data_IF_644442602755
#
_entry.id   IF_644442602755
#
_cell.length_a   1.000
_cell.length_b   1.000
_cell.length_c   1.000
_cell.angle_alpha   90.00
_cell.angle_beta   90.00
_cell.angle_gamma   90.00
#
_symmetry.space_group_name_H-M   'P 1'
#
loop_
_entity.id
_entity.type
_entity.pdbx_description
1 polymer ?
#
# COMPACT_ATOMS: atom_id res chain seq x y z
N UNK A 1 24.24 -15.24 -11.35
CA UNK A 1 23.10 -15.35 -11.71
C UNK A 1 22.43 -13.92 -12.26
N UNK A 2 22.05 -13.77 -13.14
CA UNK A 2 21.97 -11.97 -14.23
C UNK A 2 20.52 -11.72 -13.06
N UNK A 3 21.02 -10.89 -12.32
CA UNK A 3 19.67 -9.95 -11.38
C UNK A 3 18.64 -9.53 -12.72
N UNK A 4 17.90 -10.14 -12.82
CA UNK A 4 16.40 -9.41 -13.47
C UNK A 4 16.34 -8.41 -13.20
N UNK A 5 16.48 -7.85 -14.56
CA UNK A 5 16.25 -6.15 -14.55
C UNK A 5 14.52 -5.50 -14.24
N UNK A 6 14.46 -4.56 -13.74
CA UNK A 6 12.68 -4.19 -13.57
C UNK A 6 12.07 -4.54 -15.10
N UNK A 7 12.15 -4.32 -15.94
CA UNK A 7 11.29 -4.29 -17.07
C UNK A 7 11.13 -6.08 -17.18
N UNK A 8 12.23 -6.60 -16.95
CA UNK A 8 11.75 -8.09 -16.77
C UNK A 8 10.75 -8.65 -15.93
N UNK A 9 11.03 -7.80 -14.99
CA UNK A 9 10.35 -8.31 -13.68
C UNK A 9 8.55 -8.13 -14.00
N UNK A 10 8.56 -6.56 -14.77
CA UNK A 10 7.03 -6.13 -14.96
C UNK A 10 6.62 -7.09 -15.90
N UNK A 11 7.08 -8.25 -16.85
CA UNK A 11 6.75 -8.64 -18.11
C UNK A 11 6.20 -10.17 -17.22
N UNK A 12 7.61 -10.38 -16.45
CA UNK A 12 7.01 -12.03 -15.21
C UNK A 12 5.54 -11.99 -14.37
N UNK A 13 5.69 -10.27 -13.89
CA UNK A 13 4.86 -10.13 -12.91
C UNK A 13 3.27 -10.22 -13.95
N UNK A 14 3.21 -9.73 -15.05
CA UNK A 14 1.92 -10.00 -16.02
C UNK A 14 1.42 -11.29 -16.64
N UNK A 15 2.88 -11.54 -16.56
CA UNK A 15 2.63 -13.17 -17.53
C UNK A 15 1.52 -14.16 -16.33
N UNK A 16 2.37 -13.91 -15.30
CA UNK A 16 1.88 -14.36 -13.98
C UNK A 16 0.60 -14.48 -13.48
N UNK A 17 -0.29 -12.74 -13.12
CA UNK A 17 -1.32 -12.61 -13.54
C UNK A 17 -2.25 -12.89 -13.91
N UNK A 18 -2.27 -12.99 -15.31
CA UNK A 18 -3.05 -13.86 -16.84
C UNK A 18 -3.51 -14.81 -16.28
N UNK A 19 -2.56 -15.75 -15.54
CA UNK A 19 -2.90 -17.39 -15.44
C UNK A 19 -3.29 -17.67 -14.07
N UNK A 20 -3.30 -16.50 -13.08
CA UNK A 20 -3.13 -17.12 -11.57
C UNK A 20 -3.91 -16.11 -10.54
N UNK A 21 -4.83 -16.19 -9.30
CA UNK A 21 -4.53 -15.16 -8.84
C UNK A 21 -3.42 -14.84 -7.66
N UNK A 22 -2.88 -13.52 -7.69
CA UNK A 22 -1.45 -13.63 -6.75
C UNK A 22 -1.83 -12.95 -5.39
N UNK A 23 -1.16 -12.94 -4.47
CA UNK A 23 -1.98 -13.00 -3.39
C UNK A 23 -0.33 -12.13 -2.81
N UNK A 24 -1.18 -10.74 -2.29
CA UNK A 24 -0.27 -9.84 -1.69
C UNK A 24 0.34 -10.05 -0.42
N UNK A 25 0.84 -9.37 0.08
CA UNK A 25 0.86 -9.77 2.31
C UNK A 25 -0.06 -9.01 3.12
N UNK A 26 0.53 -8.78 3.88
CA UNK A 26 -0.99 -8.29 4.75
C UNK A 26 -0.35 -7.08 5.81
N UNK A 27 -0.70 -6.97 6.84
CA UNK A 27 -0.70 -5.14 7.34
C UNK A 27 0.83 -5.15 8.17
N UNK A 28 2.07 -4.81 7.83
CA UNK A 28 2.67 -4.47 7.78
C UNK A 28 3.25 -3.28 9.03
N UNK A 29 1.83 -2.33 8.97
CA UNK A 29 2.23 -1.74 10.01
C UNK A 29 1.74 -1.98 11.57
N UNK A 30 0.82 -3.43 11.87
CA UNK A 30 0.24 -4.09 12.20
C UNK A 30 1.34 -4.86 13.19
N UNK A 31 2.40 -5.81 12.38
CA UNK A 31 3.56 -6.46 12.65
C UNK A 31 4.68 -5.40 13.07
N UNK A 32 4.78 -3.97 12.38
CA UNK A 32 5.73 -3.20 13.27
C UNK A 32 5.30 -3.08 14.91
N UNK A 33 4.14 -2.99 14.59
CA UNK A 33 4.01 -2.13 15.95
C UNK A 33 3.62 -4.07 17.12
N UNK A 34 3.98 -4.89 16.45
CA UNK A 34 4.31 -6.20 17.58
C UNK A 34 5.57 -6.17 17.87
N UNK A 35 6.35 -5.06 17.15
CA UNK A 35 7.78 -5.82 17.64
C UNK A 35 7.94 -4.52 19.18
N UNK A 36 7.05 -3.77 19.10
CA UNK A 36 6.96 -3.27 20.75
C UNK A 36 8.09 -2.43 21.19
N UNK A 37 8.90 -1.46 20.92
CA UNK A 37 9.79 -1.10 20.26
C UNK A 37 9.54 0.23 20.98
N UNK A 38 10.18 0.49 22.41
CA UNK A 38 10.90 1.82 22.58
C UNK A 38 10.67 2.86 21.94
N UNK A 39 10.42 4.84 22.30
CA UNK A 39 10.88 5.55 21.47
C UNK A 39 12.43 5.56 20.95
N UNK A 40 12.84 5.47 21.97
CA UNK A 40 14.32 5.45 22.10
C UNK A 40 15.39 4.10 21.27
N UNK A 41 14.09 3.30 20.81
CA UNK A 41 15.02 2.34 20.19
C UNK A 41 14.95 2.69 18.57
N UNK A 42 13.17 3.22 18.60
CA UNK A 42 12.69 3.76 17.04
C UNK A 42 13.79 4.83 16.52
N UNK A 43 14.50 5.43 17.23
CA UNK A 43 15.35 6.27 16.99
C UNK A 43 16.46 5.62 16.75
N UNK A 44 17.46 5.00 17.10
CA UNK A 44 18.11 4.05 16.92
C UNK A 44 19.77 5.40 17.31
N UNK A 45 20.56 5.13 16.56
CA UNK A 45 21.72 6.47 16.75
C UNK A 45 21.53 7.25 15.76
N UNK A 46 20.78 7.29 14.43
CA UNK A 46 20.73 8.28 13.49
C UNK A 46 19.76 9.10 13.99
N UNK A 47 18.66 9.29 14.48
CA UNK A 47 17.77 10.01 14.90
C UNK A 47 17.89 10.89 16.62
N UNK A 48 18.77 9.96 17.63
CA UNK A 48 18.16 10.30 18.68
C UNK A 48 18.45 11.64 18.75
N UNK A 49 18.91 12.50 18.19
CA UNK A 49 18.86 14.01 19.02
C UNK A 49 17.73 14.70 18.03
N UNK A 50 16.40 13.78 17.25
CA UNK A 50 15.55 14.46 16.54
C UNK A 50 14.83 15.22 17.36
N UNK A 51 14.10 16.77 17.11
CA UNK A 51 13.64 17.21 18.20
C UNK A 51 11.92 16.49 17.83
N UNK A 52 11.75 15.75 17.25
CA UNK A 52 9.69 15.34 17.15
C UNK A 52 10.06 14.06 18.43
N UNK A 53 8.84 13.48 18.56
CA UNK A 53 8.75 11.96 18.62
C UNK A 53 8.32 12.03 17.73
N UNK A 54 9.20 10.44 17.51
CA UNK A 54 9.32 9.53 16.32
C UNK A 54 8.34 7.86 16.63
N UNK A 55 8.08 7.81 17.96
CA UNK A 55 7.19 6.05 18.09
C UNK A 55 6.63 5.63 17.02
N UNK A 56 5.53 6.67 16.98
CA UNK A 56 4.25 6.43 15.91
C UNK A 56 5.16 6.31 13.97
N UNK A 57 6.69 6.71 14.49
CA UNK A 57 6.65 7.11 12.58
C UNK A 57 7.50 5.22 12.17
N UNK A 58 6.19 4.56 11.49
CA UNK A 58 6.53 3.41 11.50
C UNK A 58 7.67 3.56 9.92
N UNK A 59 7.51 4.21 9.18
CA UNK A 59 8.37 4.32 8.44
C UNK A 59 9.93 4.41 7.63
N UNK A 60 10.48 5.38 9.10
CA UNK A 60 11.68 5.46 9.61
C UNK A 60 12.25 3.81 10.16
N UNK A 61 11.58 2.86 10.56
CA UNK A 61 12.13 1.51 10.57
C UNK A 61 12.73 0.82 9.72
N UNK A 62 12.74 0.88 8.53
CA UNK A 62 13.51 0.70 7.08
C UNK A 62 15.09 1.44 7.64
N UNK A 63 15.20 2.54 8.17
CA UNK A 63 16.41 3.02 8.31
C UNK A 63 17.13 2.48 9.38
N UNK A 64 16.36 2.48 10.65
CA UNK A 64 16.63 2.53 11.90
C UNK A 64 17.32 0.67 12.40
N UNK A 65 16.08 -0.08 11.49
CA UNK A 65 16.00 -1.71 11.93
C UNK A 65 15.81 -2.34 10.70
N UNK A 66 16.55 -2.15 9.63
CA UNK A 66 16.52 -2.44 7.93
C UNK A 66 16.46 -4.33 8.62
N UNK A 67 17.03 -4.83 9.31
CA UNK A 67 16.99 -6.44 8.93
C UNK A 67 15.50 -6.90 10.05
N UNK A 68 14.90 -6.52 11.06
CA UNK A 68 13.93 -6.49 11.43
C UNK A 68 12.58 -6.24 10.36
N UNK A 69 12.94 -5.43 9.63
CA UNK A 69 11.65 -5.35 8.49
C UNK A 69 11.76 -6.71 7.23
N UNK A 70 13.16 -6.78 7.32
CA UNK A 70 13.74 -7.56 6.12
C UNK A 70 13.35 -9.22 6.85
N UNK A 71 13.12 -9.51 7.87
CA UNK A 71 12.83 -10.34 8.42
C UNK A 71 11.13 -10.63 8.75
N UNK A 72 10.28 -8.84 8.95
CA UNK A 72 8.69 -8.94 8.64
C UNK A 72 8.07 -9.89 6.84
N UNK A 73 8.95 -8.79 5.96
CA UNK A 73 9.15 -9.57 4.87
C UNK A 73 8.98 -11.19 4.38
N UNK A 74 10.28 -11.66 5.26
CA UNK A 74 10.36 -13.36 4.93
C UNK A 74 9.26 -14.11 5.68
N UNK A 75 8.65 -13.27 6.49
CA UNK A 75 7.61 -14.11 7.14
C UNK A 75 6.26 -13.96 6.13
N UNK A 76 5.89 -13.13 5.61
CA UNK A 76 4.92 -13.17 4.65
C UNK A 76 5.23 -14.23 3.40
N UNK A 77 6.40 -13.93 2.97
CA UNK A 77 6.96 -14.33 1.89
C UNK A 77 7.15 -15.99 2.34
N UNK A 78 7.03 -16.48 3.26
CA UNK A 78 7.63 -18.24 4.04
C UNK A 78 6.02 -18.61 4.25
N UNK A 79 5.16 -18.23 4.40
CA UNK A 79 3.62 -17.84 4.55
C UNK A 79 3.19 -18.03 2.88
N UNK A 80 3.43 -17.51 1.98
CA UNK A 80 3.28 -17.84 0.29
C UNK A 80 2.98 -16.19 -0.42
N UNK A 81 3.43 -15.65 0.03
CA UNK A 81 2.91 -13.98 -0.83
C UNK A 81 3.80 -14.22 -1.82
N UNK A 82 3.23 -13.97 -3.07
CA UNK A 82 3.83 -13.24 -4.61
C UNK A 82 4.27 -11.87 -4.42
N UNK A 83 3.41 -11.00 -3.48
CA UNK A 83 3.93 -9.58 -4.09
C UNK A 83 3.94 -9.26 -2.23
N UNK A 84 5.08 -8.40 -2.27
CA UNK A 84 5.34 -7.64 -0.76
C UNK A 84 5.48 -6.23 -1.32
N UNK A 85 5.00 -5.49 -0.09
CA UNK A 85 4.82 -4.10 -0.07
C UNK A 85 5.97 -3.56 0.77
N UNK A 86 6.52 -2.35 0.34
CA UNK A 86 7.81 -1.67 1.21
C UNK A 86 6.67 -0.93 2.45
N UNK A 87 7.53 -0.81 3.03
CA UNK A 87 7.13 -0.14 4.66
C UNK A 87 7.48 1.47 4.23
N UNK A 88 6.52 2.15 3.42
CA UNK A 88 7.03 3.26 3.09
C UNK A 88 5.25 4.08 2.89
N UNK A 89 4.03 3.46 3.65
CA UNK A 89 3.12 3.96 3.55
C UNK A 89 2.73 5.78 3.96
N UNK A 90 3.49 5.92 4.46
CA UNK A 90 3.49 7.63 4.93
C UNK A 90 4.63 8.47 4.52
N UNK A 91 5.42 7.17 3.69
CA UNK A 91 7.15 8.00 3.17
C UNK A 91 7.07 9.13 1.86
N UNK A 92 5.94 10.28 1.91
CA UNK A 92 5.67 11.45 1.37
C UNK A 92 6.44 12.72 2.14
N UNK A 93 6.61 13.86 1.71
CA UNK A 93 6.97 14.91 2.39
C UNK A 93 5.43 15.52 3.09
N UNK A 94 4.31 15.47 2.58
CA UNK A 94 2.97 15.57 3.03
C UNK A 94 2.83 14.65 4.37
N UNK A 95 2.83 13.60 4.02
CA UNK A 95 2.88 12.20 4.97
C UNK A 95 4.16 12.31 6.33
N UNK A 96 4.63 12.62 6.07
CA UNK A 96 6.14 12.63 7.07
C UNK A 96 6.35 14.25 7.94
N UNK A 97 4.90 15.01 7.64
CA UNK A 97 5.23 16.48 7.77
C UNK A 97 5.11 17.11 9.21
N UNK A 98 4.46 16.21 10.12
CA UNK A 98 4.55 15.87 11.87
C UNK A 98 6.06 16.07 11.96
N UNK A 99 6.69 14.79 11.44
CA UNK A 99 7.98 15.09 11.78
C UNK A 99 9.26 15.48 11.97
N UNK A 100 8.60 16.72 10.24
CA UNK A 100 9.93 17.76 10.08
C UNK A 100 10.70 17.01 9.21
N UNK A 101 10.93 16.08 8.90
CA UNK A 101 12.55 15.84 7.91
C UNK A 101 12.34 16.72 6.62
N UNK A 102 13.34 16.47 6.15
CA UNK A 102 14.21 16.83 5.43
C UNK A 102 13.75 16.16 3.94
N UNK A 103 13.84 16.51 2.51
CA UNK A 103 13.09 15.64 1.71
C UNK A 103 14.57 14.65 1.14
N UNK A 104 15.68 15.08 1.90
CA UNK A 104 16.85 13.82 1.62
C UNK A 104 16.21 12.76 2.95
N UNK A 105 15.87 12.68 4.06
CA UNK A 105 15.64 11.88 5.16
C UNK A 105 14.33 11.16 4.12
N UNK A 106 13.70 11.47 3.39
CA UNK A 106 12.41 11.32 3.03
C UNK A 106 12.35 10.74 1.72
N UNK A 107 13.56 10.67 1.07
CA UNK A 107 13.88 10.18 0.02
C UNK A 107 14.55 8.72 0.61
N UNK A 108 15.72 8.78 1.48
CA UNK A 108 16.28 7.62 2.01
C UNK A 108 15.45 6.76 2.65
N UNK A 109 14.60 6.91 3.60
CA UNK A 109 13.27 5.82 3.61
C UNK A 109 12.45 5.00 3.29
N UNK A 110 12.37 6.02 1.52
CA UNK A 110 11.85 5.16 0.59
C UNK A 110 12.74 3.89 -0.36
N UNK A 111 14.34 4.95 -0.43
CA UNK A 111 14.81 3.57 -0.80
C UNK A 111 14.79 2.99 0.15
N UNK A 112 15.46 2.66 1.42
CA UNK A 112 15.62 1.79 2.66
C UNK A 112 14.51 0.60 2.44
N UNK A 113 13.17 1.33 2.30
CA UNK A 113 11.93 0.33 2.14
C UNK A 113 12.04 -0.40 1.07
N UNK A 114 12.31 -0.37 -0.17
CA UNK A 114 12.89 -0.91 -1.28
C UNK A 114 13.68 -2.08 -1.09
N UNK A 115 14.65 -1.54 -0.64
CA UNK A 115 16.48 -2.12 -0.64
C UNK A 115 15.50 -3.59 0.23
N UNK A 116 14.94 -3.22 1.83
CA UNK A 116 14.54 -4.18 2.51
C UNK A 116 13.18 -5.28 2.23
N UNK A 117 12.84 -4.97 0.96
CA UNK A 117 11.59 -5.38 -0.01
C UNK A 117 12.14 -6.48 -0.16
N UNK A 118 13.27 -5.77 -1.45
CA UNK A 118 13.63 -6.11 -2.48
C UNK A 118 14.62 -7.72 -1.97
N UNK A 119 15.25 -7.66 -0.75
CA UNK A 119 16.57 -8.47 -0.29
C UNK A 119 15.49 -9.65 -0.06
N UNK A 120 14.41 -9.65 0.46
CA UNK A 120 13.64 -10.65 1.19
C UNK A 120 12.95 -11.46 -0.14
N UNK A 121 12.61 -10.28 -0.91
CA UNK A 121 11.83 -11.00 -2.28
C UNK A 121 12.71 -11.99 -3.52
N UNK A 122 14.09 -11.26 -3.62
CA UNK A 122 15.20 -11.90 -4.13
C UNK A 122 15.78 -13.03 -3.21
N UNK A 123 15.72 -13.20 -2.03
CA UNK A 123 16.27 -14.46 -1.21
C UNK A 123 15.13 -15.43 -1.89
N UNK A 124 13.64 -15.38 -1.52
CA UNK A 124 12.74 -16.19 -1.89
C UNK A 124 12.24 -16.78 -3.06
N UNK A 125 12.81 -15.83 -4.43
CA UNK A 125 12.60 -15.85 -5.38
C UNK A 125 13.93 -17.11 -5.62
N UNK A 126 15.12 -16.90 -5.50
CA UNK A 126 16.50 -18.14 -5.41
C UNK A 126 15.63 -19.45 -4.91
N UNK A 127 14.99 -19.48 -3.56
CA UNK A 127 14.86 -20.75 -3.15
C UNK A 127 13.57 -21.32 -4.02
N UNK A 128 12.50 -20.54 -4.80
CA UNK A 128 11.74 -20.67 -5.87
C UNK A 128 11.22 -19.96 -7.31
N UNK A 129 12.41 -20.43 -8.25
CA UNK A 129 12.64 -20.08 -9.62
C UNK A 129 11.39 -19.98 -10.04
N UNK A 130 10.60 -20.66 -10.11
CA UNK A 130 9.24 -21.09 -10.99
C UNK A 130 8.29 -20.32 -9.82
N UNK A 131 8.69 -19.43 -8.63
CA UNK A 131 7.35 -18.50 -7.97
C UNK A 131 8.28 -17.66 -7.74
N UNK A 132 8.77 -16.43 -8.88
CA UNK A 132 9.24 -15.29 -8.43
C UNK A 132 8.31 -14.54 -7.60
N UNK A 133 8.83 -13.56 -6.71
CA UNK A 133 8.43 -12.75 -5.98
C UNK A 133 8.32 -11.03 -6.67
N UNK A 134 7.58 -10.01 -5.91
CA UNK A 134 7.83 -8.34 -6.61
C UNK A 134 7.16 -7.75 -5.43
N UNK A 135 7.66 -6.64 -5.77
CA UNK A 135 7.55 -5.37 -4.55
C UNK A 135 6.82 -4.21 -4.94
N UNK A 136 6.21 -4.01 -4.30
CA UNK A 136 5.26 -2.69 -4.47
C UNK A 136 5.08 -1.87 -3.71
N UNK A 137 5.34 -0.80 -4.49
CA UNK A 137 6.00 0.47 -3.55
C UNK A 137 4.48 1.35 -2.75
N UNK A 138 4.53 1.03 -1.77
CA UNK A 138 3.12 1.46 -1.06
C UNK A 138 2.86 2.97 -1.04
N UNK A 139 2.18 3.37 -1.37
CA UNK A 139 1.71 4.95 -0.99
C UNK A 139 0.35 5.44 -0.48
N UNK A 140 0.47 5.29 0.60
CA UNK A 140 -0.82 5.54 1.45
C UNK A 140 -1.16 6.95 1.53
N UNK A 141 -2.37 7.18 2.18
CA UNK A 141 -3.12 8.74 2.42
C UNK A 141 -2.28 9.59 3.03
N UNK A 142 -2.15 10.62 3.03
CA UNK A 142 -1.27 11.47 4.09
C UNK A 142 -2.71 12.38 5.02
N UNK A 143 -2.23 12.66 6.01
CA UNK A 143 -2.88 13.32 7.44
C UNK A 143 -3.42 14.57 6.70
N UNK A 144 -3.03 15.25 5.81
CA UNK A 144 -3.84 16.15 4.88
C UNK A 144 -4.73 16.00 3.75
N UNK A 145 -5.99 17.22 3.77
CA UNK A 145 -7.06 16.14 2.92
C UNK A 145 -6.82 17.39 2.01
N UNK A 146 -7.02 17.19 0.72
CA UNK A 146 -7.39 18.29 -0.28
C UNK A 146 -9.10 18.42 -0.49
N UNK A 147 -9.59 17.58 -0.29
CA UNK A 147 -11.23 17.70 -1.00
C UNK A 147 -12.34 18.40 0.28
N UNK A 148 -12.22 18.74 2.02
CA UNK A 148 -12.23 18.92 2.80
C UNK A 148 -11.67 19.97 3.74
N UNK A 149 -12.62 20.83 4.07
CA UNK A 149 -12.15 22.21 4.50
C UNK A 149 -11.88 20.98 6.59
N UNK A 150 -10.62 21.50 6.84
CA UNK A 150 -10.53 21.26 8.62
C UNK A 150 -10.82 22.33 9.58
N UNK A 151 -11.04 23.75 9.14
CA UNK A 151 -11.59 24.67 9.79
C UNK A 151 -12.63 24.83 9.47
N UNK A 152 -13.74 24.55 10.41
CA UNK A 152 -15.15 24.92 10.74
C UNK A 152 -15.72 26.19 10.43
N UNK A 153 -14.97 26.80 10.80
CA UNK A 153 -15.75 28.85 10.21
C UNK A 153 -15.39 29.08 8.74
N UNK A 154 -14.42 28.48 8.03
CA UNK A 154 -14.22 29.04 6.78
C UNK A 154 -14.02 27.54 5.86
N UNK A 155 -15.06 26.73 5.05
CA UNK A 155 -15.78 26.06 4.06
C UNK A 155 -14.31 26.05 3.11
N UNK A 156 -13.63 27.12 2.69
CA UNK A 156 -12.82 27.44 1.55
C UNK A 156 -11.78 27.06 2.37
N UNK A 157 -11.10 26.91 3.50
CA UNK A 157 -9.89 26.69 4.13
C UNK A 157 -9.26 24.98 3.48
N UNK A 158 -7.94 25.14 3.21
CA UNK A 158 -7.58 23.76 3.30
C UNK A 158 -5.98 23.79 3.79
N UNK A 159 -5.69 22.76 4.47
CA UNK A 159 -4.57 22.59 5.22
C UNK A 159 -3.60 22.08 3.91
N UNK A 160 -3.95 21.58 2.96
CA UNK A 160 -3.35 21.57 2.05
C UNK A 160 -3.26 21.84 0.51
N UNK A 161 -2.67 22.20 -0.41
CA UNK A 161 -3.13 22.44 -2.11
C UNK A 161 -2.55 21.20 -2.79
N UNK A 162 -2.98 21.05 -4.01
CA UNK A 162 -3.03 20.09 -4.75
C UNK A 162 -2.13 20.01 -5.60
N UNK A 163 -1.13 20.96 -5.93
CA UNK A 163 0.39 21.10 -6.13
C UNK A 163 1.18 20.76 -4.68
N UNK A 164 1.06 21.22 -3.74
CA UNK A 164 1.91 20.76 -2.79
C UNK A 164 1.69 19.06 -2.61
N UNK A 165 0.61 18.44 -2.40
CA UNK A 165 0.18 17.08 -2.79
C UNK A 165 0.88 16.54 -3.70
N UNK A 166 1.09 16.71 -4.88
CA UNK A 166 1.60 16.28 -6.50
C UNK A 166 2.83 16.70 -6.01
N UNK A 167 3.67 17.88 -5.79
CA UNK A 167 5.16 17.85 -5.49
C UNK A 167 5.35 16.46 -4.40
N UNK A 168 4.98 16.48 -3.07
CA UNK A 168 5.19 15.01 -1.88
C UNK A 168 5.08 14.24 -2.79
N UNK A 169 3.99 13.21 -3.43
CA UNK A 169 4.05 12.29 -4.10
C UNK A 169 5.37 12.37 -5.19
N UNK A 170 5.73 13.46 -5.40
CA UNK A 170 6.34 13.39 -7.12
C UNK A 170 7.75 12.71 -6.58
N UNK A 171 8.19 13.36 -5.38
CA UNK A 171 9.52 12.86 -4.67
C UNK A 171 9.35 11.65 -4.06
N UNK A 172 8.21 10.72 -3.41
CA UNK A 172 7.90 9.78 -3.10
C UNK A 172 8.34 8.53 -4.17
N UNK A 173 7.08 8.49 -5.26
CA UNK A 173 6.95 7.80 -6.76
C UNK A 173 8.24 7.70 -7.04
N UNK A 174 9.00 9.15 -7.44
CA UNK A 174 10.03 8.69 -7.91
C UNK A 174 11.79 8.04 -7.41
N UNK A 175 11.36 8.35 -5.60
CA UNK A 175 12.23 7.41 -5.20
C UNK A 175 12.22 6.30 -5.01
N UNK A 176 10.74 5.15 -5.19
CA UNK A 176 10.18 4.12 -5.19
C UNK A 176 10.44 3.47 -6.80
N UNK A 177 10.57 4.30 -7.40
CA UNK A 177 11.05 3.63 -8.90
C UNK A 177 12.52 3.52 -8.99
N UNK A 178 13.02 4.69 -8.91
CA UNK A 178 14.56 4.79 -8.63
C UNK A 178 15.45 3.66 -8.09
N UNK A 179 14.55 2.96 -6.56
CA UNK A 179 15.16 2.29 -5.79
C UNK A 179 14.47 0.62 -6.39
N UNK A 180 13.88 0.85 -7.21
CA UNK A 180 13.45 -0.58 -8.06
C UNK A 180 12.47 -0.95 -7.98
N UNK A 181 11.35 -1.11 -7.08
CA UNK A 181 9.82 -1.27 -7.40
C UNK A 181 9.41 -2.10 -8.47
N UNK A 182 8.77 -2.90 -8.24
CA UNK A 182 8.10 -3.42 -9.99
C UNK A 182 6.67 -3.19 -10.01
N UNK A 183 6.15 -2.67 -8.86
CA UNK A 183 4.93 -2.00 -8.77
C UNK A 183 4.40 -0.78 -8.28
N UNK A 184 4.03 0.18 -8.67
CA UNK A 184 3.49 1.60 -7.97
C UNK A 184 1.71 1.43 -7.14
N UNK A 185 1.71 1.26 -5.30
CA UNK A 185 0.63 0.96 -5.34
C UNK A 185 0.00 2.38 -4.17
N UNK A 186 -0.96 3.10 -4.73
CA UNK A 186 -1.23 4.37 -4.23
C UNK A 186 -2.55 3.59 -3.54
N UNK A 187 -2.47 3.47 -2.21
CA UNK A 187 -3.52 2.28 -1.36
C UNK A 187 -4.46 3.18 -0.42
N UNK A 188 -5.47 2.80 0.31
CA UNK A 188 -6.05 2.81 1.51
C UNK A 188 -6.62 4.49 1.52
N UNK A 189 -7.19 4.86 -0.11
CA UNK A 189 -7.66 5.88 -0.86
C UNK A 189 -8.80 6.26 -0.04
N UNK A 190 -8.74 6.89 0.91
CA UNK A 190 -9.70 8.15 1.62
C UNK A 190 -10.22 9.34 1.24
N UNK A 191 -9.72 10.09 -0.03
CA UNK A 191 -10.00 11.32 -0.74
C UNK A 191 -9.31 11.02 -1.91
N UNK A 192 -10.14 11.01 -3.08
CA UNK A 192 -10.25 10.75 -4.33
C UNK A 192 -9.19 12.24 -5.27
N UNK A 193 -9.19 12.93 -4.57
CA UNK A 193 -8.72 14.41 -5.15
C UNK A 193 -6.86 14.32 -4.43
N UNK A 194 -6.83 13.68 -3.72
CA UNK A 194 -5.76 12.95 -3.14
C UNK A 194 -4.96 12.05 -4.07
N UNK A 195 -5.88 11.02 -4.64
CA UNK A 195 -5.28 10.07 -5.05
C UNK A 195 -5.27 10.54 -6.66
N UNK A 196 -5.68 11.52 -6.93
CA UNK A 196 -5.67 12.16 -8.60
C UNK A 196 -4.25 13.31 -8.52
N UNK A 197 -3.41 13.66 -7.37
CA UNK A 197 -2.38 14.63 -7.08
C UNK A 197 -1.57 13.19 -7.47
N UNK A 198 -2.40 12.05 -6.26
CA UNK A 198 -0.57 11.45 -7.03
C UNK A 198 -0.61 10.74 -7.76
N UNK A 199 -1.65 10.17 -9.30
CA UNK A 199 -1.72 9.70 -9.69
C UNK A 199 -1.15 10.73 -11.34
N UNK A 200 -1.66 12.16 -10.71
CA UNK A 200 -0.56 13.10 -11.60
C UNK A 200 0.58 12.60 -11.47
N UNK A 201 0.97 12.86 -10.40
CA UNK A 201 2.49 12.99 -10.37
C UNK A 201 3.37 11.15 -10.56
N UNK A 202 2.57 10.44 -10.61
CA UNK A 202 3.23 9.38 -11.72
C UNK A 202 2.94 9.23 -13.16
N UNK A 203 2.12 9.79 -13.58
CA UNK A 203 1.96 9.99 -14.99
C UNK A 203 3.16 11.14 -15.38
N UNK A 204 3.64 12.12 -14.64
CA UNK A 204 4.48 13.56 -14.42
C UNK A 204 6.22 12.87 -14.86
N UNK A 205 6.32 11.51 -13.61
CA UNK A 205 7.33 10.91 -13.71
C UNK A 205 7.87 10.25 -14.52
N UNK A 206 6.68 9.35 -15.05
CA UNK A 206 6.74 8.74 -16.25
C UNK A 206 7.25 8.79 -17.92
N UNK A 207 6.65 10.53 -17.67
CA UNK A 207 6.83 11.17 -19.16
C UNK A 207 8.35 11.84 -18.86
N UNK A 208 8.46 12.36 -17.65
CA UNK A 208 10.01 12.72 -17.42
C UNK A 208 11.12 11.72 -17.48
N UNK A 209 11.38 10.45 -16.89
CA UNK A 209 11.98 9.29 -17.03
C UNK A 209 11.72 8.39 -18.10
N UNK A 210 10.82 8.29 -19.04
CA UNK A 210 10.36 7.17 -19.98
C UNK A 210 10.27 5.99 -19.10
N UNK A 211 9.81 5.85 -17.67
CA UNK A 211 10.26 4.36 -17.10
C UNK A 211 8.91 4.31 -16.46
N UNK A 212 7.71 3.40 -17.34
CA UNK A 212 6.89 3.33 -16.76
C UNK A 212 6.79 1.67 -16.34
N UNK A 213 6.12 1.52 -14.83
CA UNK A 213 5.85 0.27 -14.57
C UNK A 213 4.16 0.23 -14.21
N UNK A 214 4.25 -1.02 -13.92
CA UNK A 214 2.61 -1.31 -13.34
C UNK A 214 2.23 -0.62 -12.46
N UNK A 215 0.92 -0.21 -12.24
CA UNK A 215 0.23 0.92 -10.80
C UNK A 215 -1.47 0.22 -10.37
N UNK A 216 -1.22 -0.22 -9.14
CA UNK A 216 -2.34 -0.58 -8.80
C UNK A 216 -3.23 0.56 -7.69
N UNK A 217 -4.36 0.57 -7.76
CA UNK A 217 -4.48 1.42 -6.94
C UNK A 217 -5.85 0.94 -6.06
N UNK A 218 -5.72 1.08 -4.64
CA UNK A 218 -6.81 0.75 -3.47
C UNK A 218 -7.54 1.44 -2.77
N UNK A 219 -8.93 1.47 -3.13
CA UNK A 219 -9.48 2.44 -2.19
C UNK A 219 -10.15 1.98 -0.71
N UNK A 220 -10.44 3.12 0.48
CA UNK A 220 -11.02 2.56 1.57
C UNK A 220 -12.20 3.20 1.49
N UNK A 221 -13.43 2.13 2.02
CA UNK A 221 -14.92 2.26 2.01
C UNK A 221 -15.31 2.16 3.43
N UNK A 222 -16.45 2.94 3.73
CA UNK A 222 -17.04 3.19 4.96
C UNK A 222 -18.24 1.75 5.04
N UNK A 223 -18.96 1.46 6.13
CA UNK A 223 -20.07 0.64 6.07
C UNK A 223 -20.79 1.15 4.64
N UNK A 224 -20.91 2.46 4.90
CA UNK A 224 -22.24 2.86 3.70
C UNK A 224 -21.50 2.61 2.45
N UNK A 225 -20.53 2.11 2.00
CA UNK A 225 -20.37 2.33 0.73
C UNK A 225 -19.51 3.53 0.13
N UNK A 226 -19.25 4.34 0.82
CA UNK A 226 -18.36 5.08 0.28
C UNK A 226 -17.18 5.86 0.66
N UNK A 227 -16.25 6.21 0.00
CA UNK A 227 -15.06 6.62 0.69
C UNK A 227 -15.14 7.56 1.94
N UNK A 228 -14.37 7.57 2.33
CA UNK A 228 -14.39 8.22 3.95
C UNK A 228 -14.35 10.10 3.74
N UNK A 229 -13.48 10.76 2.91
CA UNK A 229 -13.30 12.18 2.89
C UNK A 229 -14.10 12.38 1.92
N UNK A 230 -13.90 11.58 0.21
CA UNK A 230 -14.51 12.30 -0.57
C UNK A 230 -16.02 11.68 -0.32
N UNK A 231 -16.36 10.57 -0.43
CA UNK A 231 -18.06 10.30 0.27
C UNK A 231 -18.31 9.64 -1.58
N UNK A 232 -17.66 8.95 -2.33
CA UNK A 232 -17.95 8.45 -3.28
C UNK A 232 -18.49 6.95 -2.94
N UNK A 233 -19.64 6.18 -3.26
CA UNK A 233 -19.60 4.94 -3.65
C UNK A 233 -18.73 4.64 -4.95
N UNK A 234 -18.71 3.09 -4.73
CA UNK A 234 -18.16 2.01 -5.56
C UNK A 234 -17.81 2.90 -7.31
N UNK A 235 -18.74 3.20 -7.95
CA UNK A 235 -18.96 3.57 -8.74
C UNK A 235 -18.45 5.26 -9.30
N UNK A 236 -18.39 5.66 -8.70
CA UNK A 236 -18.50 6.78 -8.34
C UNK A 236 -16.84 7.90 -8.20
N UNK A 237 -16.06 6.53 -7.22
CA UNK A 237 -14.75 6.08 -6.97
C UNK A 237 -14.04 5.96 -8.47
N UNK A 238 -14.68 4.51 -8.82
CA UNK A 238 -14.04 4.15 -10.10
C UNK A 238 -14.11 5.48 -11.08
N UNK A 239 -15.19 5.95 -11.65
CA UNK A 239 -15.62 6.64 -12.84
C UNK A 239 -14.56 8.17 -11.90
N UNK A 240 -14.27 8.29 -11.49
CA UNK A 240 -13.02 9.27 -10.89
C UNK A 240 -11.73 9.45 -11.37
N UNK A 241 -11.46 7.70 -11.47
CA UNK A 241 -9.87 7.45 -11.86
C UNK A 241 -9.51 6.56 -12.93
N UNK A 242 -11.13 6.21 -13.63
CA UNK A 242 -10.96 5.19 -14.55
C UNK A 242 -10.13 5.83 -15.74
N UNK A 243 -10.12 7.39 -16.05
CA UNK A 243 -8.87 7.92 -16.83
C UNK A 243 -7.31 7.52 -16.71
N UNK A 244 -7.28 6.98 -15.84
CA UNK A 244 -5.44 6.93 -15.65
C UNK A 244 -5.30 5.41 -16.14
N UNK A 245 -4.54 4.64 -16.84
CA UNK A 245 -4.17 3.46 -17.11
C UNK A 245 -3.69 2.95 -15.85
N UNK A 246 -4.16 2.08 -15.12
CA UNK A 246 -3.87 1.53 -13.98
C UNK A 246 -4.02 0.11 -14.29
N UNK A 247 -2.99 -0.75 -14.10
CA UNK A 247 -3.32 -2.47 -13.74
C UNK A 247 -4.31 -3.24 -12.73
N UNK A 248 -5.07 -2.41 -11.85
CA UNK A 248 -5.78 -3.10 -10.70
C UNK A 248 -6.33 -1.83 -10.39
N UNK A 249 -7.59 -2.21 -10.31
CA UNK A 249 -8.46 -1.17 -9.18
C UNK A 249 -8.81 -2.18 -7.76
N UNK A 250 -8.74 -1.51 -6.74
CA UNK A 250 -9.90 -2.93 -5.97
C UNK A 250 -9.94 -1.56 -4.22
N UNK A 251 -10.26 -2.31 -3.36
CA UNK A 251 -10.67 -2.47 -1.93
C UNK A 251 -9.57 -2.96 -1.02
N UNK A 252 -9.35 -2.35 0.26
CA UNK A 252 -8.62 -2.44 1.35
C UNK A 252 -8.80 -1.95 3.03
N UNK A 253 -9.18 -2.83 3.38
CA UNK A 253 -9.04 -1.92 4.74
C UNK A 253 -10.37 -1.65 5.31
N UNK A 254 -10.75 -1.01 6.79
CA UNK A 254 -12.05 -0.35 7.21
C UNK A 254 -12.87 -1.66 7.18
N UNK A 255 -13.28 -2.55 6.66
CA UNK A 255 -14.24 -3.73 6.11
C UNK A 255 -14.10 -5.24 6.08
N UNK A 256 -14.70 -6.12 6.89
CA UNK A 256 -14.25 -7.75 6.77
C UNK A 256 -15.17 -7.62 5.58
N UNK A 257 -14.68 -9.00 5.24
CA UNK A 257 -15.03 -9.74 3.49
C UNK A 257 -16.35 -9.78 3.66
N UNK A 258 -17.75 -10.00 4.73
CA UNK A 258 -19.06 -9.84 4.66
C UNK A 258 -19.49 -8.52 3.82
N UNK A 259 -19.10 -7.48 4.49
CA UNK A 259 -19.40 -5.95 4.17
C UNK A 259 -18.92 -5.70 2.66
N UNK A 260 -17.40 -6.25 2.33
CA UNK A 260 -16.81 -5.97 1.20
C UNK A 260 -17.83 -6.62 0.09
N UNK A 261 -18.08 -7.74 -0.05
CA UNK A 261 -18.34 -8.35 -0.63
C UNK A 261 -19.17 -7.92 -2.12
N UNK A 262 -20.73 -7.56 -1.26
CA UNK A 262 -21.15 -6.71 -2.77
C UNK A 262 -20.46 -5.54 -2.78
N UNK A 263 -19.47 -4.67 -2.52
CA UNK A 263 -18.77 -3.70 -3.45
C UNK A 263 -17.30 -4.39 -3.90
N UNK A 264 -16.66 -5.34 -3.98
CA UNK A 264 -16.31 -5.86 -5.07
C UNK A 264 -17.04 -6.81 -5.93
N UNK A 265 -18.31 -7.31 -5.90
CA UNK A 265 -18.71 -7.80 -6.90
C UNK A 265 -19.46 -6.92 -7.75
N UNK A 266 -20.08 -5.17 -7.54
CA UNK A 266 -19.66 -4.24 -7.83
C UNK A 266 -18.69 -3.71 -9.06
N UNK A 267 -17.67 -3.39 -7.90
CA UNK A 267 -16.61 -3.12 -8.73
C UNK A 267 -15.95 -4.19 -9.81
N UNK A 268 -16.22 -5.66 -10.05
CA UNK A 268 -15.74 -6.51 -10.61
C UNK A 268 -16.88 -6.03 -12.17
N UNK A 269 -17.74 -5.76 -12.18
CA UNK A 269 -18.99 -5.53 -13.09
C UNK A 269 -18.74 -4.31 -13.90
N UNK A 270 -18.31 -3.51 -13.50
CA UNK A 270 -17.70 -2.05 -13.97
C UNK A 270 -16.34 -1.61 -14.10
N UNK A 271 -15.42 -2.26 -13.38
CA UNK A 271 -14.35 -1.95 -14.00
C UNK A 271 -13.55 -2.62 -14.92
N UNK A 272 -12.46 -1.78 -15.63
CA UNK A 272 -11.87 -3.38 -16.91
C UNK A 272 -10.49 -3.44 -16.42
N UNK A 273 -9.62 -2.76 -15.31
CA UNK A 273 -8.45 -3.44 -14.69
C UNK A 273 -8.91 -4.52 -13.93
N UNK A 274 -7.63 -5.34 -13.54
CA UNK A 274 -7.85 -6.34 -12.92
C UNK A 274 -8.24 -5.48 -11.44
N UNK A 275 -8.95 -6.51 -10.88
CA UNK A 275 -9.32 -6.52 -9.14
C UNK A 275 -8.73 -7.08 -7.91
N UNK A 276 -8.89 -5.86 -7.41
CA UNK A 276 -7.58 -6.29 -5.67
C UNK A 276 -8.86 -6.38 -4.75
N UNK A 277 -8.71 -6.90 -3.85
CA UNK A 277 -8.75 -6.98 -2.37
C UNK A 277 -8.23 -7.49 -1.26
N UNK A 278 -8.03 -6.60 -0.27
CA UNK A 278 -7.27 -6.51 1.28
C UNK A 278 -8.34 -5.89 1.92
N UNK A 279 -9.46 -7.17 2.43
CA UNK A 279 -10.35 -6.89 3.70
C UNK A 279 -9.81 -6.74 5.07
N UNK A 280 -10.38 -6.41 5.80
CA UNK A 280 -9.81 -6.91 7.46
C UNK A 280 -10.55 -7.97 7.97
N UNK A 281 -9.75 -8.67 8.86
CA UNK A 281 -10.63 -10.31 9.40
C UNK A 281 -11.36 -10.04 10.37
N UNK A 282 -12.75 -9.09 9.77
CA UNK A 282 -13.57 -8.89 10.41
C UNK A 282 -13.73 -7.07 10.80
N UNK A 283 -14.31 -7.16 12.30
CA UNK A 283 -14.66 -5.57 12.63
C UNK A 283 -13.95 -6.01 14.23
N UNK A 284 -12.87 -5.04 14.85
CA UNK A 284 -12.51 -4.89 16.12
C UNK A 284 -13.35 -5.27 17.10
N UNK A 285 -13.35 -6.24 18.26
CA UNK A 285 -13.63 -6.07 19.34
C UNK A 285 -13.97 -5.38 20.20
N UNK A 286 -14.08 -5.11 21.63
CA UNK A 286 -14.03 -4.15 22.72
C UNK A 286 -12.28 -4.45 22.68
N UNK A 287 -12.22 -5.36 22.70
CA UNK A 287 -10.09 -5.91 23.37
C UNK A 287 -9.10 -5.67 22.38
N UNK A 288 -9.67 -5.30 20.54
CA UNK A 288 -9.13 -4.93 19.78
C UNK A 288 -8.54 -6.08 18.50
N UNK A 289 -9.24 -7.03 19.21
CA UNK A 289 -8.87 -8.38 18.32
C UNK A 289 -10.02 -8.68 17.19
N UNK A 290 -9.48 -9.46 16.72
CA UNK A 290 -10.95 -9.49 14.71
C UNK A 290 -10.86 -11.03 14.91
N UNK A 291 -12.28 -11.22 14.93
CA UNK A 291 -13.35 -12.05 14.62
C UNK A 291 -12.85 -13.17 14.10
N UNK A 292 -12.16 -12.96 12.92
CA UNK A 292 -12.17 -14.33 11.72
C UNK A 292 -11.07 -14.58 11.53
N UNK A 293 -11.15 -16.33 11.37
CA UNK A 293 -9.56 -16.90 11.34
C UNK A 293 -9.22 -16.85 9.77
N UNK A 294 -8.05 -17.42 9.90
CA UNK A 294 -7.87 -17.58 8.40
C UNK A 294 -8.20 -18.54 7.65
N UNK A 295 -8.91 -19.52 7.98
CA UNK A 295 -9.93 -21.01 7.34
C UNK A 295 -11.25 -19.67 7.28
N UNK A 296 -11.55 -18.92 8.25
CA UNK A 296 -13.28 -18.12 7.36
C UNK A 296 -12.51 -17.18 6.42
N UNK A 297 -11.51 -16.43 6.41
CA UNK A 297 -11.39 -15.67 5.19
C UNK A 297 -10.99 -16.06 4.04
N UNK A 298 -10.45 -17.59 4.11
CA UNK A 298 -10.50 -18.64 3.21
C UNK A 298 -11.46 -18.49 2.46
N UNK A 299 -11.99 -19.31 2.88
CA UNK A 299 -13.80 -19.44 2.46
C UNK A 299 -14.35 -18.73 1.64
N UNK A 300 -14.32 -17.16 2.67
CA UNK A 300 -15.36 -15.97 1.81
C UNK A 300 -14.23 -15.71 0.22
N UNK A 301 -12.77 -15.47 0.40
CA UNK A 301 -11.58 -15.05 -0.81
C UNK A 301 -11.45 -16.14 -1.59
N UNK A 302 -12.10 -17.09 -1.41
CA UNK A 302 -12.31 -18.61 -2.20
C UNK A 302 -13.27 -18.83 -3.16
N UNK A 303 -14.84 -18.11 -2.85
CA UNK A 303 -15.83 -17.57 -3.27
C UNK A 303 -15.87 -16.69 -4.67
N UNK A 304 -15.28 -15.78 -3.90
CA UNK A 304 -14.74 -14.66 -5.01
C UNK A 304 -13.80 -14.60 -6.11
N UNK A 305 -13.40 -15.52 -5.64
CA UNK A 305 -12.13 -16.10 -6.51
C UNK A 305 -12.65 -17.04 -7.73
N UNK A 306 -13.34 -17.57 -6.88
CA UNK A 306 -14.48 -18.95 -8.31
C UNK A 306 -15.82 -17.74 -8.79
N UNK A 307 -16.19 -16.72 -8.38
CA UNK A 307 -16.76 -15.80 -8.94
C UNK A 307 -16.05 -15.08 -10.03
N UNK A 308 -15.08 -14.95 -9.89
CA UNK A 308 -14.50 -14.18 -11.04
C UNK A 308 -14.15 -12.60 -10.64
N UNK A 309 -14.08 -12.51 -9.38
CA UNK A 309 -14.27 -11.41 -9.44
C UNK A 309 -12.87 -10.64 -8.38
N UNK A 310 -11.76 -11.65 -8.53
CA UNK A 310 -10.53 -11.25 -7.88
C UNK A 310 -9.50 -11.90 -8.98
N UNK A 311 -8.58 -10.94 -8.68
CA UNK A 311 -6.98 -11.04 -9.50
C UNK A 311 -5.80 -11.35 -8.67
N UNK A 312 -6.11 -10.17 -7.07
CA UNK A 312 -5.11 -9.95 -6.19
C UNK A 312 -5.77 -9.93 -5.23
N UNK A 313 -5.58 -11.06 -4.16
CA UNK A 313 -5.94 -10.84 -2.83
C UNK A 313 -4.67 -10.97 -1.60
N UNK A 314 -5.45 -10.34 -0.49
CA UNK A 314 -4.28 -10.45 0.82
C UNK A 314 -4.03 -11.95 0.74
N UNK A 315 -3.06 -12.06 1.60
CA UNK A 315 -2.85 -13.09 2.32
C UNK A 315 -3.45 -13.27 4.17
N UNK A 316 -3.90 -14.32 4.17
CA UNK A 316 -4.58 -14.04 5.62
C UNK A 316 -3.62 -15.71 5.96
N UNK A 317 -2.82 -15.32 7.61
CA UNK A 317 -2.45 -16.35 7.93
C UNK A 317 -2.66 -16.38 9.19
N UNK A 318 -2.12 -17.31 10.30
CA UNK A 318 -2.94 -17.33 11.80
C UNK A 318 -2.54 -15.99 12.28
N UNK A 319 -1.09 -15.31 12.02
CA UNK A 319 -0.35 -14.29 12.51
C UNK A 319 -1.12 -13.18 12.30
N UNK A 320 -1.76 -13.04 10.67
CA UNK A 320 -2.61 -12.07 10.70
C UNK A 320 -4.09 -11.63 10.86
N UNK A 321 -4.84 -13.33 11.83
CA UNK A 321 -5.63 -13.09 11.91
C UNK A 321 -5.75 -12.45 13.05
N UNK A 322 -4.70 -12.29 13.97
CA UNK A 322 -4.49 -11.90 15.43
C UNK A 322 -4.78 -10.48 15.80
N UNK A 323 -4.40 -9.79 14.70
CA UNK A 323 -4.77 -8.48 13.84
C UNK A 323 -5.94 -7.62 13.81
#
# INVERSE_FOLDING_TARGET
>A
MSVVNQANRAELFLSRLEKEILILDGAMGSMIFGLGLSEEEVRGERFKDWPHDLKNCTDIFGLTHPEKITELHRQYLEAGADIIETNSFQASLVGLSDFEFPEEVVREVNFAAVANARKAADEYTLKTPDKPRFVAGSIGPTSKQTAISTNVEDASYRNTTFEEMEASYYIQVKALVEAGVDILFPETVIDTLNLKACLFSIARYFEDSGNVIPVMVSGTFAESGSTFVSGQVVEAFWKSVSHFPMLSVGMNCALGPDVMRTHIEELSKIATPYISCHPNAGTPNEMGEFDLGPEDMAVTIKEWAESGWLNICLLYTSDAADE
#
